data_IF_037420878574
#
_entry.id   IF_037420878574
#
_cell.length_a   1.000
_cell.length_b   1.000
_cell.length_c   1.000
_cell.angle_alpha   90.00
_cell.angle_beta   90.00
_cell.angle_gamma   90.00
#
_symmetry.space_group_name_H-M   'P 1'
#
loop_
_entity.id
_entity.type
_entity.pdbx_description
1 polymer ?
#
# COMPACT_ATOMS: atom_id res chain seq x y z
N UNK A 1 2.09 -17.99 8.76
CA UNK A 1 1.36 -16.21 9.77
C UNK A 1 2.44 -16.27 10.64
N UNK A 2 2.40 -14.36 10.25
CA UNK A 2 3.13 -13.91 11.01
C UNK A 2 3.28 -14.07 13.04
N UNK A 3 4.39 -14.30 13.97
CA UNK A 3 3.98 -14.39 15.04
C UNK A 3 3.52 -12.82 15.59
N UNK A 4 2.68 -12.58 16.35
CA UNK A 4 2.54 -11.48 16.55
C UNK A 4 3.66 -10.71 17.70
N UNK A 5 4.65 -11.45 18.20
CA UNK A 5 5.88 -11.55 18.81
C UNK A 5 6.65 -10.83 18.36
N UNK A 6 7.26 -10.89 16.57
CA UNK A 6 8.59 -10.97 16.20
C UNK A 6 8.19 -9.09 15.70
N UNK A 7 7.26 -8.28 15.55
CA UNK A 7 6.76 -7.14 15.16
C UNK A 7 7.59 -6.40 15.73
N UNK A 8 7.69 -6.11 17.36
CA UNK A 8 8.64 -5.22 18.05
C UNK A 8 10.22 -5.66 17.80
N UNK A 9 10.55 -6.70 17.38
CA UNK A 9 11.67 -7.12 16.98
C UNK A 9 12.21 -6.60 16.16
N UNK A 10 11.39 -6.43 14.72
CA UNK A 10 11.70 -6.29 13.49
C UNK A 10 11.58 -4.10 13.44
N UNK A 11 10.24 -3.68 14.61
CA UNK A 11 10.53 -2.48 14.35
C UNK A 11 11.91 -2.42 14.92
N UNK A 12 12.55 -2.67 15.95
CA UNK A 12 13.42 -2.13 16.55
C UNK A 12 14.95 -2.33 15.72
N UNK A 13 15.18 -3.85 14.57
CA UNK A 13 15.93 -4.16 13.87
C UNK A 13 15.35 -2.59 12.22
N UNK A 14 14.33 -1.88 12.07
CA UNK A 14 14.37 -0.76 10.84
C UNK A 14 15.02 0.07 11.58
N UNK A 15 14.56 0.43 12.92
CA UNK A 15 15.10 1.73 13.80
C UNK A 15 16.99 1.67 13.95
N UNK A 16 17.38 0.23 14.05
CA UNK A 16 18.76 0.91 14.27
C UNK A 16 19.58 0.97 12.68
N UNK A 17 18.95 0.99 11.74
CA UNK A 17 19.26 0.99 10.42
C UNK A 17 19.10 2.65 10.01
N UNK A 18 18.61 3.54 10.81
CA UNK A 18 18.86 4.62 10.69
C UNK A 18 19.45 5.74 9.78
N UNK A 19 20.95 5.18 9.93
CA UNK A 19 22.05 5.80 9.47
C UNK A 19 21.79 5.45 7.50
N UNK A 20 21.05 4.13 7.24
CA UNK A 20 20.89 3.89 6.00
C UNK A 20 19.97 4.16 5.32
N UNK A 21 18.74 3.83 6.33
CA UNK A 21 17.53 4.03 5.37
C UNK A 21 16.64 5.57 5.53
N UNK A 22 17.46 6.48 6.40
CA UNK A 22 16.80 8.04 6.33
C UNK A 22 15.83 8.08 7.20
N UNK A 23 15.55 9.69 7.34
CA UNK A 23 14.45 9.40 8.68
C UNK A 23 12.99 9.20 8.12
N UNK A 24 12.75 9.38 7.05
CA UNK A 24 11.60 8.45 5.66
C UNK A 24 11.21 7.63 6.26
N UNK A 25 12.09 6.58 6.04
CA UNK A 25 11.89 5.16 6.33
C UNK A 25 12.19 4.39 7.48
N UNK A 26 12.86 5.11 8.03
CA UNK A 26 12.88 5.17 9.83
C UNK A 26 11.21 5.09 10.58
N UNK A 27 10.58 6.32 10.26
CA UNK A 27 9.23 6.86 10.21
C UNK A 27 8.21 5.68 9.92
N UNK A 28 8.11 5.68 8.69
CA UNK A 28 6.93 5.06 8.17
C UNK A 28 7.37 3.41 7.85
N UNK A 29 8.10 2.62 7.65
CA UNK A 29 8.04 1.11 7.75
C UNK A 29 7.65 0.46 9.17
N UNK A 30 8.24 1.40 10.14
CA UNK A 30 7.15 0.75 11.44
C UNK A 30 6.35 0.94 11.65
N UNK A 31 5.55 2.03 11.21
CA UNK A 31 3.97 2.26 10.75
C UNK A 31 3.17 1.78 9.82
N UNK A 32 3.85 1.03 8.87
CA UNK A 32 3.40 -0.64 7.96
C UNK A 32 3.16 -1.23 9.12
N UNK A 33 4.28 -2.26 9.87
CA UNK A 33 3.79 -3.53 10.59
C UNK A 33 3.29 -2.87 11.86
N UNK A 34 3.14 -1.67 12.45
CA UNK A 34 2.79 -1.68 13.52
C UNK A 34 0.78 -1.50 12.95
N UNK A 35 0.48 -1.11 12.09
CA UNK A 35 -0.89 -0.41 11.47
C UNK A 35 -1.52 -2.10 10.83
N UNK A 36 -0.64 -2.38 9.93
CA UNK A 36 -1.22 -3.85 9.53
C UNK A 36 -0.88 -5.27 9.88
N UNK A 37 -0.21 -5.44 10.95
CA UNK A 37 0.29 -6.64 11.83
C UNK A 37 0.79 -7.58 10.83
N UNK A 38 -0.10 -8.96 11.27
CA UNK A 38 0.23 -10.10 11.08
C UNK A 38 -0.46 -10.48 9.23
N UNK A 39 -1.68 -9.03 8.87
CA UNK A 39 -2.21 -8.86 7.35
C UNK A 39 -0.86 -8.22 6.48
N UNK A 40 0.70 -7.80 6.76
CA UNK A 40 1.54 -7.46 6.47
C UNK A 40 1.67 -8.38 5.21
N UNK A 41 1.42 -9.54 4.97
CA UNK A 41 1.59 -10.53 3.46
C UNK A 41 0.27 -10.46 2.16
N UNK A 42 -0.64 -10.20 3.11
CA UNK A 42 -1.48 -9.39 1.69
C UNK A 42 -1.64 -7.65 1.79
N UNK A 43 -1.12 -7.11 2.68
CA UNK A 43 -1.16 -5.40 2.30
C UNK A 43 0.00 -5.29 1.65
N UNK A 44 1.06 -5.71 0.87
CA UNK A 44 2.14 -6.24 0.71
C UNK A 44 1.79 -6.56 -1.15
N UNK A 45 0.80 -7.56 -0.96
CA UNK A 45 0.10 -8.13 -2.46
C UNK A 45 -0.80 -6.92 -2.96
N UNK A 46 -1.19 -5.90 -2.44
CA UNK A 46 -2.42 -5.03 -2.87
C UNK A 46 -1.76 -4.45 -3.03
N UNK A 47 -0.28 -3.49 -2.18
CA UNK A 47 0.85 -2.50 -2.32
C UNK A 47 1.15 -3.01 -4.17
N UNK A 48 1.59 -4.18 -3.87
CA UNK A 48 2.51 -4.56 -4.97
C UNK A 48 1.68 -4.61 -6.29
N UNK A 49 0.61 -4.82 -6.14
CA UNK A 49 -0.19 -4.78 -7.33
C UNK A 49 -0.69 -3.47 -7.57
N UNK A 50 -0.94 -2.75 -6.80
CA UNK A 50 -1.89 -0.88 -7.26
C UNK A 50 -0.10 -0.45 -7.62
N UNK A 51 0.94 -0.68 -7.78
CA UNK A 51 2.22 -0.23 -8.03
C UNK A 51 2.82 -0.57 -9.34
N UNK A 52 2.26 -1.90 -9.86
CA UNK A 52 2.13 -2.13 -11.18
C UNK A 52 1.69 -1.99 -11.71
N UNK A 53 -0.05 -1.98 -11.89
CA UNK A 53 -0.95 -1.17 -11.98
C UNK A 53 -0.71 0.44 -13.07
N UNK A 54 0.31 1.39 -11.77
CA UNK A 54 0.71 2.59 -11.96
C UNK A 54 1.89 2.88 -12.30
N UNK A 55 2.61 1.75 -12.45
CA UNK A 55 4.11 1.78 -13.35
C UNK A 55 4.82 2.32 -12.33
N UNK A 56 4.66 2.08 -11.07
CA UNK A 56 5.65 2.78 -10.12
C UNK A 56 6.65 1.38 -9.90
N UNK A 57 6.11 0.27 -9.74
CA UNK A 57 7.08 -0.76 -9.17
C UNK A 57 6.61 -1.71 -11.16
N UNK A 58 7.57 -1.89 -11.52
CA UNK A 58 7.81 -2.87 -12.92
C UNK A 58 7.32 -4.63 -12.69
N UNK A 59 7.01 -5.34 -13.41
CA UNK A 59 6.07 -5.97 -13.54
C UNK A 59 7.05 -7.79 -12.83
N UNK A 60 8.63 -7.64 -12.77
CA UNK A 60 9.47 -8.22 -12.80
C UNK A 60 10.38 -8.00 -11.46
N UNK A 61 9.64 -6.91 -10.34
CA UNK A 61 10.43 -6.17 -9.40
C UNK A 61 9.16 -6.84 -8.07
N UNK A 62 9.96 -6.32 -6.89
CA UNK A 62 9.10 -7.12 -5.59
C UNK A 62 9.26 -5.83 -4.66
N UNK A 63 8.22 -5.39 -3.63
CA UNK A 63 8.13 -5.00 -2.61
C UNK A 63 9.48 -5.34 -1.75
N UNK A 64 9.66 -7.13 -1.92
CA UNK A 64 10.72 -7.49 -0.78
C UNK A 64 12.33 -7.28 -1.09
N UNK A 65 12.32 -7.08 -2.41
CA UNK A 65 14.01 -6.79 -3.53
C UNK A 65 14.01 -5.07 -2.80
N UNK A 66 12.89 -4.51 -3.44
CA UNK A 66 13.45 -3.27 -2.92
C UNK A 66 13.39 -2.81 -2.06
N UNK A 67 13.13 -3.58 -0.64
CA UNK A 67 13.44 -3.41 0.96
C UNK A 67 14.53 -3.68 1.05
N UNK A 68 15.00 -5.18 0.55
CA UNK A 68 16.37 -5.29 0.69
C UNK A 68 17.20 -4.09 -0.18
N UNK A 69 17.30 -3.70 -1.25
CA UNK A 69 17.88 -2.45 -1.75
C UNK A 69 18.11 -1.35 -1.42
N UNK A 70 16.97 -0.92 -0.53
CA UNK A 70 17.26 0.01 0.69
C UNK A 70 17.97 0.05 1.66
N UNK A 71 17.65 -1.32 2.29
CA UNK A 71 19.38 -1.35 2.90
C UNK A 71 20.42 -1.37 2.60
N UNK A 72 20.51 -2.05 1.70
CA UNK A 72 22.42 -2.40 1.00
C UNK A 72 22.68 -0.71 0.14
N UNK A 73 21.34 0.15 -0.15
CA UNK A 73 22.02 1.85 -1.11
C UNK A 73 22.72 2.65 -0.02
N UNK A 74 23.80 3.12 -0.70
CA UNK A 74 24.38 4.53 -0.16
C UNK A 74 23.83 5.52 0.40
N UNK A 75 22.37 5.84 -0.59
CA UNK A 75 22.07 6.94 -0.17
C UNK A 75 20.27 6.28 0.27
N UNK A 76 19.84 7.30 0.60
CA UNK A 76 18.56 7.33 1.42
C UNK A 76 17.50 8.07 0.10
N UNK A 77 15.97 7.92 0.65
CA UNK A 77 14.97 8.98 -0.25
C UNK A 77 15.44 10.46 0.46
N UNK A 78 15.95 10.98 1.22
CA UNK A 78 15.92 12.31 1.48
C UNK A 78 17.64 12.60 0.60
N UNK A 79 17.88 12.30 -0.12
CA UNK A 79 19.05 12.61 -1.12
C UNK A 79 18.60 12.74 -2.43
N UNK A 80 16.93 12.91 -3.02
CA UNK A 80 16.42 12.96 -3.98
C UNK A 80 15.04 13.87 -3.54
N UNK A 81 14.88 14.48 -4.87
CA UNK A 81 13.91 15.57 -4.86
C UNK A 81 12.79 14.57 -4.84
N UNK A 82 11.91 13.69 -5.56
CA UNK A 82 11.38 13.17 -5.41
C UNK A 82 11.61 11.28 -5.30
N UNK A 83 10.35 10.82 -4.56
CA UNK A 83 10.03 9.32 -4.40
C UNK A 83 10.89 8.49 -5.74
N UNK A 84 10.01 9.13 -6.72
CA UNK A 84 10.23 8.17 -7.92
C UNK A 84 11.68 8.33 -8.68
N UNK A 85 12.66 9.38 -7.92
CA UNK A 85 13.84 8.79 -8.23
C UNK A 85 14.67 8.12 -7.26
N UNK A 86 14.38 8.32 -6.52
CA UNK A 86 14.83 7.12 -5.03
C UNK A 86 14.44 6.09 -5.85
N UNK A 87 13.29 5.48 -5.85
CA UNK A 87 13.07 4.10 -6.53
C UNK A 87 13.80 3.72 -7.99
N UNK A 88 13.76 4.77 -9.04
CA UNK A 88 14.85 4.39 -10.05
C UNK A 88 16.67 4.48 -9.87
N UNK A 89 16.88 5.19 -8.42
CA UNK A 89 18.44 4.53 -7.86
C UNK A 89 18.43 3.22 -7.58
N UNK A 90 17.37 2.86 -6.33
CA UNK A 90 17.29 1.44 -6.24
C UNK A 90 17.38 0.67 -7.32
N UNK A 91 16.41 0.74 -8.09
CA UNK A 91 16.31 -0.27 -9.47
C UNK A 91 17.69 -0.13 -10.01
N UNK A 92 18.05 0.95 -10.83
CA UNK A 92 19.42 1.04 -11.55
C UNK A 92 20.86 0.83 -11.16
N UNK A 93 20.87 1.39 -9.95
CA UNK A 93 22.43 1.92 -9.33
C UNK A 93 22.73 0.50 -8.23
N UNK A 94 21.57 0.09 -7.80
CA UNK A 94 21.73 -0.78 -6.36
C UNK A 94 21.83 -2.40 -6.84
N UNK A 95 22.86 -3.03 -7.38
CA UNK A 95 22.98 -3.94 -8.08
C UNK A 95 23.24 -5.15 -7.47
N UNK A 96 24.38 -5.07 -6.32
CA UNK A 96 24.61 -6.20 -4.98
C UNK A 96 23.45 -6.36 -3.73
N UNK A 97 22.21 -7.27 -4.07
CA UNK A 97 21.22 -7.34 -3.23
C UNK A 97 21.64 -9.05 -2.83
N UNK A 98 21.89 -9.11 -1.51
CA UNK A 98 21.56 -11.06 -1.19
C UNK A 98 20.08 -10.73 -0.20
N UNK A 99 19.21 -11.44 -1.21
CA UNK A 99 17.74 -11.98 -0.27
C UNK A 99 18.00 -12.32 0.72
N UNK A 100 17.74 -12.39 1.82
CA UNK A 100 17.47 -13.72 2.56
C UNK A 100 16.11 -14.45 2.87
N UNK A 101 16.46 -15.70 3.26
CA UNK A 101 15.31 -16.11 3.97
C UNK A 101 14.77 -16.06 5.32
N UNK A 102 15.29 -15.28 6.20
CA UNK A 102 15.18 -15.21 7.52
C UNK A 102 14.30 -14.63 7.73
N UNK A 103 12.55 -15.05 8.42
CA UNK A 103 11.59 -14.33 7.89
C UNK A 103 11.32 -12.79 8.72
N UNK A 104 12.65 -12.81 10.09
CA UNK A 104 12.18 -11.24 10.43
C UNK A 104 12.46 -10.31 9.80
N UNK A 105 14.15 -10.87 8.87
CA UNK A 105 14.50 -10.04 7.55
C UNK A 105 13.72 -10.09 6.49
N UNK A 106 12.67 -10.89 5.94
CA UNK A 106 11.83 -10.85 5.02
C UNK A 106 10.58 -9.25 5.14
N UNK A 107 10.41 -9.69 6.56
CA UNK A 107 9.44 -8.72 7.00
C UNK A 107 9.94 -7.35 7.04
N UNK A 108 11.03 -7.01 7.79
CA UNK A 108 11.95 -6.13 7.71
C UNK A 108 11.54 -5.49 6.56
N UNK A 109 12.49 -5.96 4.92
CA UNK A 109 12.13 -5.50 3.84
C UNK A 109 11.11 -5.54 3.30
N UNK A 110 10.33 -6.11 3.69
CA UNK A 110 8.59 -5.84 2.99
C UNK A 110 8.21 -4.66 3.73
N UNK A 111 8.17 -4.30 4.57
CA UNK A 111 7.59 -3.21 5.28
C UNK A 111 8.05 -1.88 4.87
N UNK A 112 9.47 -2.24 4.54
CA UNK A 112 10.41 -0.91 4.05
C UNK A 112 10.15 -0.89 2.78
N UNK A 113 9.88 -1.72 1.75
CA UNK A 113 9.64 -1.64 0.54
C UNK A 113 7.89 -1.11 0.18
N UNK A 114 6.79 -1.42 1.33
CA UNK A 114 5.89 -1.31 1.02
C UNK A 114 5.89 0.56 1.42
N UNK A 115 6.47 0.85 2.63
CA UNK A 115 6.69 2.04 3.02
C UNK A 115 7.00 2.88 1.57
N UNK A 116 7.90 2.83 0.57
CA UNK A 116 8.86 3.28 -0.38
C UNK A 116 7.70 3.50 -1.49
N UNK A 117 7.13 2.29 -1.59
CA UNK A 117 5.96 1.94 -2.53
C UNK A 117 4.66 3.11 -2.52
N UNK A 118 4.32 2.86 -1.29
CA UNK A 118 3.00 3.63 -0.98
C UNK A 118 3.56 5.44 -0.87
N UNK A 119 4.24 5.70 -0.87
CA UNK A 119 4.79 7.18 -1.28
C UNK A 119 4.88 7.30 -2.66
N UNK A 120 5.57 6.32 -3.32
CA UNK A 120 5.28 6.58 -4.91
C UNK A 120 4.16 6.73 -5.25
N UNK A 121 2.98 5.58 -4.79
CA UNK A 121 1.50 5.83 -5.19
C UNK A 121 1.03 6.64 -5.02
N UNK A 122 1.21 7.64 -3.75
CA UNK A 122 0.51 9.09 -3.66
C UNK A 122 0.82 9.61 -4.48
N UNK A 123 1.95 9.67 -4.51
CA UNK A 123 3.01 10.88 -5.64
C UNK A 123 1.94 10.56 -7.12
N UNK A 124 2.06 9.23 -7.65
CA UNK A 124 1.65 9.01 -8.94
C UNK A 124 -0.07 9.42 -9.11
N UNK A 125 -0.65 8.38 -7.80
CA UNK A 125 -2.25 8.87 -8.07
C UNK A 125 -2.86 10.31 -7.72
N UNK A 126 -1.74 11.13 -7.28
CA UNK A 126 -2.05 12.49 -6.68
C UNK A 126 -2.77 12.27 -5.43
N UNK A 127 -3.10 11.53 -4.45
CA UNK A 127 -3.90 10.93 -3.36
C UNK A 127 -3.07 10.48 -1.87
N UNK A 128 -3.58 10.30 -1.14
CA UNK A 128 -3.57 9.51 -0.03
C UNK A 128 -4.12 8.67 0.81
N UNK A 129 -3.33 7.36 -0.15
CA UNK A 129 -3.78 6.26 0.32
C UNK A 129 -3.21 5.78 1.74
N UNK A 130 -3.84 6.12 2.46
CA UNK A 130 -3.65 5.11 3.66
C UNK A 130 -3.50 3.92 4.40
N UNK A 131 -2.82 3.20 5.28
CA UNK A 131 -2.33 2.11 5.80
C UNK A 131 -3.82 1.27 6.08
N UNK A 132 -4.58 2.06 6.82
CA UNK A 132 -5.68 1.56 7.47
C UNK A 132 -6.93 0.73 6.23
N UNK A 133 -6.90 2.04 5.35
CA UNK A 133 -7.39 1.26 3.87
C UNK A 133 -6.99 0.42 3.15
N UNK A 134 -5.91 -0.13 3.15
CA UNK A 134 -5.43 -0.81 2.47
C UNK A 134 -4.86 -2.24 2.98
N UNK A 135 -5.12 -2.06 4.58
CA UNK A 135 -4.86 -3.09 5.26
C UNK A 135 -6.93 -3.87 5.31
N UNK A 136 -7.94 -2.69 5.12
CA UNK A 136 -9.12 -3.19 5.38
C UNK A 136 -9.64 -4.25 3.83
N UNK A 137 -8.99 -3.43 2.66
CA UNK A 137 -9.11 -4.10 1.52
C UNK A 137 -8.68 -5.53 1.01
N UNK A 138 -7.73 -5.37 2.07
CA UNK A 138 -6.23 -6.49 1.91
C UNK A 138 -7.56 -7.66 2.74
N UNK A 139 -7.83 -7.19 3.15
CA UNK A 139 -8.35 -8.07 4.61
C UNK A 139 -9.76 -8.77 3.99
N UNK A 140 -10.70 -7.76 3.57
CA UNK A 140 -12.22 -8.38 2.95
C UNK A 140 -11.68 -8.76 1.58
N UNK A 141 -10.27 -9.13 0.75
CA UNK A 141 -9.80 -9.23 -0.31
C UNK A 141 -10.37 -8.90 -1.63
N UNK A 142 -10.82 -7.68 -1.66
CA UNK A 142 -11.40 -6.59 -2.89
C UNK A 142 -9.94 -6.97 -3.57
N UNK A 143 -10.60 -7.38 -5.10
CA UNK A 143 -9.57 -7.38 -5.85
C UNK A 143 -8.25 -6.04 -6.68
N UNK A 144 -7.54 -6.03 -6.42
CA UNK A 144 -6.73 -5.54 -7.27
C UNK A 144 -6.98 -4.18 -8.00
N UNK A 145 -7.70 -4.69 -9.07
CA UNK A 145 -8.03 -3.86 -10.11
C UNK A 145 -9.14 -2.58 -9.60
N UNK A 146 -10.42 -3.54 -9.01
CA UNK A 146 -11.12 -2.65 -8.03
C UNK A 146 -10.54 -2.14 -6.94
N UNK A 147 -10.23 -2.09 -6.25
CA UNK A 147 -8.95 -1.27 -5.51
C UNK A 147 -8.31 0.16 -6.12
N UNK A 148 -7.90 -0.18 -7.22
CA UNK A 148 -7.42 0.94 -8.33
C UNK A 148 -8.52 1.86 -8.71
N UNK A 149 -9.34 1.21 -9.07
CA UNK A 149 -10.78 2.06 -9.39
C UNK A 149 -11.57 2.70 -8.31
N UNK A 150 -11.29 2.22 -6.95
CA UNK A 150 -11.73 2.83 -5.94
C UNK A 150 -10.92 4.22 -5.52
N UNK A 151 -9.98 4.02 -5.83
CA UNK A 151 -8.50 4.92 -5.25
C UNK A 151 -8.71 6.18 -6.56
N UNK A 152 -8.59 6.05 -7.57
CA UNK A 152 -9.27 6.75 -8.82
C UNK A 152 -10.08 7.66 -8.57
N UNK A 153 -11.83 6.36 -8.42
CA UNK A 153 -12.97 7.71 -8.13
C UNK A 153 -12.96 8.41 -7.08
N UNK A 154 -12.42 8.18 -5.86
CA UNK A 154 -11.81 9.12 -4.35
C UNK A 154 -11.38 9.91 -5.21
N UNK A 155 -10.23 10.28 -5.28
CA UNK A 155 -9.17 11.32 -6.14
C UNK A 155 -9.85 12.30 -7.20
N UNK A 156 -10.72 11.63 -7.73
CA UNK A 156 -11.48 12.54 -8.35
C UNK A 156 -13.22 13.18 -7.96
N UNK A 157 -13.59 12.32 -6.51
CA UNK A 157 -14.78 12.99 -6.06
C UNK A 157 -14.63 13.68 -5.15
N UNK A 158 -13.52 14.15 -4.61
CA UNK A 158 -13.37 15.27 -3.47
C UNK A 158 -13.45 14.46 -1.81
N UNK A 159 -14.23 13.23 -2.23
CA UNK A 159 -14.17 12.20 -0.77
C UNK A 159 -13.39 11.61 0.04
N UNK A 160 -13.42 11.24 1.15
CA UNK A 160 -12.24 10.90 2.02
C UNK A 160 -11.88 9.10 2.22
N UNK A 161 -10.68 8.79 1.61
CA UNK A 161 -10.58 7.20 1.78
C UNK A 161 -11.06 6.39 2.99
N UNK A 162 -10.21 7.50 4.64
CA UNK A 162 -10.55 7.18 5.66
C UNK A 162 -12.22 7.26 6.19
N UNK A 163 -13.30 7.96 5.35
CA UNK A 163 -14.62 7.40 5.34
C UNK A 163 -15.34 6.07 5.06
N UNK A 164 -14.27 5.46 4.20
CA UNK A 164 -15.10 4.04 3.53
C UNK A 164 -15.14 3.00 4.88
N UNK A 165 -14.32 2.93 6.25
CA UNK A 165 -14.86 2.28 7.15
C UNK A 165 -16.06 3.14 7.99
N UNK A 166 -16.55 4.20 7.80
CA UNK A 166 -17.28 5.16 8.68
C UNK A 166 -18.85 4.50 7.62
N UNK A 167 -18.50 4.54 6.64
CA UNK A 167 -19.64 3.95 5.37
C UNK A 167 -19.76 2.45 5.70
N UNK A 168 -19.04 1.88 5.61
CA UNK A 168 -18.82 0.30 6.07
C UNK A 168 -20.14 -0.33 7.46
N UNK A 169 -19.67 0.57 8.10
CA UNK A 169 -20.54 0.55 9.47
C UNK A 169 -21.61 1.44 9.43
N UNK A 170 -22.16 1.58 8.57
CA UNK A 170 -23.56 2.73 8.29
C UNK A 170 -23.74 3.98 9.54
N UNK A 171 -22.41 4.55 9.73
CA UNK A 171 -21.88 5.66 10.79
C UNK A 171 -22.64 7.05 10.05
N UNK A 172 -22.58 6.95 8.31
CA UNK A 172 -22.37 7.93 7.81
C UNK A 172 -24.21 8.14 7.80
N UNK A 173 -24.18 10.24 7.36
CA UNK A 173 -25.59 10.47 6.87
C UNK A 173 -25.92 9.98 5.71
N UNK A 174 -26.95 10.07 5.67
CA UNK A 174 -27.72 9.74 3.89
C UNK A 174 -27.23 9.97 3.16
N UNK A 175 -26.91 11.57 2.89
CA UNK A 175 -26.30 11.81 1.62
C UNK A 175 -24.83 11.44 1.70
N UNK A 176 -24.55 11.66 2.62
CA UNK A 176 -22.84 10.87 2.59
C UNK A 176 -22.80 9.52 1.94
N UNK A 177 -23.93 8.67 2.65
CA UNK A 177 -23.71 6.95 2.67
C UNK A 177 -24.25 7.10 0.63
N UNK A 178 -25.07 7.43 0.12
CA UNK A 178 -25.11 8.07 -1.09
C UNK A 178 -24.27 7.87 -2.00
N UNK A 179 -23.36 9.16 -1.34
CA UNK A 179 -22.38 9.64 -2.38
C UNK A 179 -20.84 8.74 -2.54
N UNK A 180 -20.33 7.85 -0.83
CA UNK A 180 -20.08 6.61 -1.02
C UNK A 180 -19.94 5.50 -1.69
N UNK A 181 -21.51 4.84 -1.79
CA UNK A 181 -22.05 4.32 -2.33
C UNK A 181 -21.68 4.58 -4.22
N UNK A 182 -22.28 5.71 -4.29
CA UNK A 182 -22.57 5.53 -6.34
C UNK A 182 -20.62 5.44 -6.31
N UNK A 183 -19.94 6.36 -5.91
CA UNK A 183 -18.43 6.30 -5.80
C UNK A 183 -18.04 4.73 -6.14
N UNK A 184 -18.06 4.00 -5.10
CA UNK A 184 -17.81 2.42 -5.09
C UNK A 184 -18.39 1.62 -6.00
N UNK A 185 -19.55 1.86 -6.56
CA UNK A 185 -20.41 1.17 -7.19
C UNK A 185 -20.00 1.29 -8.90
N UNK A 186 -19.39 2.73 -8.72
CA UNK A 186 -18.78 3.41 -10.35
C UNK A 186 -17.53 2.40 -10.29
N UNK A 187 -16.76 2.62 -9.42
CA UNK A 187 -15.40 1.75 -9.10
C UNK A 187 -15.57 0.46 -9.85
N UNK A 188 -16.26 -0.33 -9.09
CA UNK A 188 -16.85 -1.69 -9.39
C UNK A 188 -16.88 -1.70 -11.32
N UNK A 189 -17.88 -0.93 -11.76
CA UNK A 189 -18.48 -1.13 -12.85
C UNK A 189 -16.83 -0.79 -13.88
N UNK A 190 -16.13 0.16 -13.32
CA UNK A 190 -15.10 0.73 -14.01
C UNK A 190 -13.84 -0.60 -14.01
N UNK A 191 -14.19 -1.44 -12.99
CA UNK A 191 -12.94 -2.28 -12.82
C UNK A 191 -13.08 -3.63 -13.85
N UNK A 192 -14.90 -3.87 -13.72
CA UNK A 192 -15.51 -4.85 -14.39
C UNK A 192 -16.61 -4.04 -15.87
N UNK A 193 -16.53 -3.88 -16.83
CA UNK A 193 -17.75 -2.86 -17.35
C UNK A 193 -18.51 -3.94 -17.79
N UNK A 194 -18.27 -4.94 -17.79
CA UNK A 194 -19.58 -6.22 -18.47
C UNK A 194 -20.68 -6.26 -16.70
N UNK A 195 -20.45 -5.81 -15.36
CA UNK A 195 -21.22 -6.19 -14.59
C UNK A 195 -22.61 -4.70 -14.66
N UNK A 196 -23.30 -5.52 -14.19
CA UNK A 196 -24.47 -4.28 -14.22
C UNK A 196 -24.40 -3.70 -13.21
N UNK A 197 -25.21 -3.03 -13.41
CA UNK A 197 -25.61 -2.27 -11.93
C UNK A 197 -26.02 -2.98 -10.61
N UNK A 198 -26.87 -3.74 -10.63
CA UNK A 198 -27.26 -4.64 -9.81
C UNK A 198 -26.41 -5.59 -8.84
N UNK A 199 -25.39 -6.11 -9.76
CA UNK A 199 -24.39 -6.77 -9.82
C UNK A 199 -23.15 -5.70 -8.69
N UNK A 200 -22.78 -4.77 -9.26
CA UNK A 200 -22.23 -3.77 -8.78
C UNK A 200 -22.29 -3.28 -7.37
N UNK A 201 -24.06 -2.64 -7.01
CA UNK A 201 -24.26 -2.71 -5.86
C UNK A 201 -24.21 -3.92 -4.62
N UNK A 202 -24.71 -5.07 -5.20
CA UNK A 202 -24.45 -6.58 -4.30
C UNK A 202 -22.97 -6.44 -4.31
N UNK A 203 -21.99 -6.20 -5.00
CA UNK A 203 -20.59 -6.56 -4.53
C UNK A 203 -19.98 -5.46 -3.32
N UNK A 204 -20.32 -4.39 -3.89
CA UNK A 204 -20.14 -3.25 -2.55
C UNK A 204 -21.17 -3.72 -0.87
N UNK A 205 -22.13 -3.64 -1.48
CA UNK A 205 -22.92 -4.36 0.05
C UNK A 205 -22.07 -5.23 0.82
N UNK A 206 -21.85 -6.24 -0.46
CA UNK A 206 -20.86 -7.52 0.24
C UNK A 206 -19.67 -6.95 1.17
N UNK A 207 -18.79 -6.08 0.42
CA UNK A 207 -17.40 -6.08 0.58
C UNK A 207 -16.86 -4.82 1.43
N UNK A 208 -18.26 -4.18 1.30
CA UNK A 208 -18.70 -2.88 2.06
C UNK A 208 -20.15 -2.30 3.30
#
# INVERSE_FOLDING_TARGET
>A
MLVPTLIPTIITAVSKLASTLGPMLVRTAPMVLKTVGENLPKVVQVIEQLSIASSVLKPNESVNELGAKAISADKTPEDFNQINDYIDYLRNDVTEVTLTDEPTNVLACQAIGSAILLQGLNRELSTNISLPFLNKVAEIGVGSKVVFEIIKAYSGSGLNLEQIEAYSDGQLQLNETKQHSDCLVSAYKNAEPSMTQQEAEQAVMKDF
#
